data_IF_008212241891
#
_entry.id   IF_008212241891
#
_cell.length_a   1.000
_cell.length_b   1.000
_cell.length_c   1.000
_cell.angle_alpha   90.00
_cell.angle_beta   90.00
_cell.angle_gamma   90.00
#
_symmetry.space_group_name_H-M   'P 1'
#
loop_
_entity.id
_entity.type
_entity.pdbx_description
1 polymer ?
#
# COMPACT_ATOMS: atom_id res chain seq x y z
N UNK A 1 -39.67 8.33 9.26
CA UNK A 1 -38.05 7.92 10.17
C UNK A 1 -37.08 8.44 9.36
N UNK A 2 -36.18 9.10 10.84
CA UNK A 2 -34.72 9.62 9.63
C UNK A 2 -33.28 8.89 10.34
N UNK A 3 -32.75 8.94 9.16
CA UNK A 3 -32.09 8.07 9.46
C UNK A 3 -30.40 9.33 9.10
N UNK A 4 -29.12 8.61 9.33
CA UNK A 4 -27.84 8.75 9.24
C UNK A 4 -27.50 7.90 8.07
N UNK A 5 -26.84 8.44 7.04
CA UNK A 5 -25.62 7.61 6.12
C UNK A 5 -24.68 8.36 5.50
N UNK A 6 -23.93 7.66 5.07
CA UNK A 6 -22.42 8.33 4.30
C UNK A 6 -22.75 7.67 3.19
N UNK A 7 -21.68 8.84 2.41
CA UNK A 7 -21.69 8.47 0.73
C UNK A 7 -20.10 7.95 0.47
N UNK A 8 -20.53 6.60 -0.24
CA UNK A 8 -18.99 6.38 -0.65
C UNK A 8 -19.41 5.90 -2.45
N UNK A 9 -18.42 5.79 -2.76
CA UNK A 9 -18.08 5.61 -4.05
C UNK A 9 -18.31 3.78 -4.34
N UNK A 10 -18.84 3.31 -5.13
CA UNK A 10 -19.17 1.87 -5.70
C UNK A 10 -18.91 2.12 -7.45
N UNK A 11 -17.92 1.07 -7.95
CA UNK A 11 -18.42 1.37 -9.61
C UNK A 11 -18.37 2.53 -10.10
N UNK A 12 -17.58 3.91 -9.43
CA UNK A 12 -17.58 5.14 -9.77
C UNK A 12 -18.89 5.92 -9.46
N UNK A 13 -19.91 5.20 -8.79
CA UNK A 13 -21.29 5.91 -8.24
C UNK A 13 -21.19 6.23 -6.92
N UNK A 14 -21.97 7.52 -7.02
CA UNK A 14 -22.55 7.81 -4.94
C UNK A 14 -23.36 6.60 -4.95
N UNK A 15 -23.06 5.63 -3.61
CA UNK A 15 -24.21 4.99 -3.18
C UNK A 15 -24.12 5.17 -1.36
N UNK A 16 -25.72 5.22 -0.72
CA UNK A 16 -26.15 5.49 0.41
C UNK A 16 -25.56 4.01 1.44
N UNK A 17 -24.81 4.29 2.48
CA UNK A 17 -24.15 3.37 3.31
C UNK A 17 -25.23 3.81 4.91
N UNK A 18 -26.15 2.86 5.10
CA UNK A 18 -26.31 3.25 6.88
C UNK A 18 -25.86 2.48 7.10
N UNK A 19 -25.43 1.03 6.89
CA UNK A 19 -24.80 0.25 7.85
C UNK A 19 -23.51 0.26 6.54
N UNK A 20 -22.50 -0.99 7.99
CA UNK A 20 -21.04 -1.66 6.30
C UNK A 20 -21.96 -2.52 6.05
N UNK A 21 -22.02 -3.18 4.34
CA UNK A 21 -22.27 -4.10 4.08
C UNK A 21 -22.24 -4.26 2.48
N UNK A 22 -22.57 -5.04 1.73
CA UNK A 22 -22.57 -5.04 0.54
C UNK A 22 -23.25 -4.33 -0.36
N UNK A 23 -25.08 -4.11 -0.14
CA UNK A 23 -25.67 -4.06 -0.44
C UNK A 23 -26.07 -2.87 -0.85
N UNK A 24 -25.81 -1.78 -2.07
CA UNK A 24 -25.62 -0.39 -2.01
C UNK A 24 -26.79 -0.02 -3.14
N UNK A 25 -27.23 1.34 -2.23
CA UNK A 25 -28.58 2.03 -2.77
C UNK A 25 -27.53 2.90 -3.22
N UNK A 26 -28.39 3.50 -4.39
CA UNK A 26 -28.04 4.55 -5.44
C UNK A 26 -28.67 6.21 -5.61
N UNK A 27 -28.32 6.85 -6.16
CA UNK A 27 -29.16 8.40 -5.93
C UNK A 27 -30.09 8.54 -7.13
N UNK A 28 -31.25 8.76 -7.14
CA UNK A 28 -31.89 9.07 -8.14
C UNK A 28 -31.63 10.88 -8.32
N UNK A 29 -30.90 11.40 -9.67
CA UNK A 29 -30.78 12.37 -10.24
C UNK A 29 -29.69 13.27 -9.76
N UNK A 30 -29.56 14.20 -8.82
CA UNK A 30 -28.57 15.01 -8.11
C UNK A 30 -27.73 13.67 -7.76
N UNK A 31 -26.55 13.95 -7.36
CA UNK A 31 -25.26 13.41 -7.02
C UNK A 31 -24.80 14.19 -5.45
N UNK A 32 -24.90 13.67 -4.23
CA UNK A 32 -24.07 14.07 -3.33
C UNK A 32 -22.71 14.32 -2.89
N UNK A 33 -21.69 15.00 -2.66
CA UNK A 33 -20.50 15.32 -2.75
C UNK A 33 -19.94 13.98 -2.15
N UNK A 34 -18.57 13.29 -2.56
CA UNK A 34 -17.90 12.48 -1.96
C UNK A 34 -16.98 12.78 -1.27
N UNK A 35 -16.35 12.59 0.12
CA UNK A 35 -17.38 11.77 1.17
C UNK A 35 -18.14 12.75 1.77
N UNK A 36 -19.26 12.21 2.18
CA UNK A 36 -20.22 13.21 2.85
C UNK A 36 -21.33 12.72 3.63
N UNK A 37 -21.82 13.36 4.97
CA UNK A 37 -22.46 12.35 5.72
C UNK A 37 -23.89 13.10 5.33
N UNK A 38 -25.36 12.15 5.37
CA UNK A 38 -26.60 12.54 4.76
C UNK A 38 -27.20 12.29 5.80
N UNK A 39 -28.46 13.29 6.14
CA UNK A 39 -29.63 12.80 6.73
C UNK A 39 -30.91 12.65 5.65
N UNK A 40 -31.16 11.25 5.76
CA UNK A 40 -32.59 10.81 5.03
C UNK A 40 -33.54 10.67 5.92
N UNK A 41 -34.63 11.12 4.89
CA UNK A 41 -36.44 11.69 5.60
C UNK A 41 -37.12 10.58 5.04
N UNK A 42 -37.21 9.41 5.85
CA UNK A 42 -37.75 8.37 4.96
C UNK A 42 -39.24 7.62 6.03
N UNK A 43 -40.22 8.27 5.32
CA UNK A 43 -41.92 7.84 5.66
C UNK A 43 -41.93 6.60 5.67
N UNK A 44 -42.50 6.05 6.59
CA UNK A 44 -42.80 4.56 6.50
C UNK A 44 -42.05 3.36 6.66
N UNK A 45 -40.50 3.71 6.67
CA UNK A 45 -39.44 2.63 7.01
C UNK A 45 -39.46 2.01 8.52
N UNK A 46 -39.57 0.73 8.28
CA UNK A 46 -39.70 -0.04 9.74
C UNK A 46 -38.81 -0.10 10.37
N UNK A 47 -37.46 -0.69 9.47
CA UNK A 47 -36.53 -1.23 9.98
C UNK A 47 -35.04 -0.49 9.40
N UNK A 48 -34.39 0.18 10.35
CA UNK A 48 -32.56 0.87 9.89
C UNK A 48 -31.98 0.19 9.71
N UNK A 49 -31.80 -0.50 8.66
CA UNK A 49 -30.89 -1.56 7.59
C UNK A 49 -30.80 -1.02 6.18
N UNK A 50 -29.54 -1.26 5.91
CA UNK A 50 -29.13 -1.36 4.25
C UNK A 50 -30.59 -1.88 3.69
N UNK A 51 -30.65 -3.41 4.03
CA UNK A 51 -31.64 -4.27 3.74
C UNK A 51 -33.16 -3.49 3.56
N UNK A 52 -33.48 -3.41 5.13
CA UNK A 52 -34.83 -2.61 4.97
C UNK A 52 -34.91 -0.89 4.22
N UNK A 53 -33.83 -0.51 3.85
CA UNK A 53 -33.81 0.48 2.91
C UNK A 53 -33.88 0.11 1.32
N UNK A 54 -33.57 -0.84 1.34
CA UNK A 54 -33.93 -1.39 -0.55
C UNK A 54 -35.43 -2.04 -0.42
N UNK A 55 -35.71 -2.50 0.56
CA UNK A 55 -37.25 -3.21 0.41
C UNK A 55 -38.02 -2.19 0.60
N UNK A 56 -37.68 -0.95 1.46
CA UNK A 56 -38.54 0.17 0.97
C UNK A 56 -38.91 0.67 -0.13
N UNK A 57 -37.85 0.88 -0.63
CA UNK A 57 -37.57 1.52 -2.40
C UNK A 57 -38.47 0.88 -3.03
N UNK A 58 -37.89 -0.37 -2.96
CA UNK A 58 -39.20 -1.58 -3.61
C UNK A 58 -40.35 -1.33 -3.39
N UNK A 59 -40.97 -1.21 -2.43
CA UNK A 59 -42.31 -1.31 -2.20
C UNK A 59 -42.82 0.31 -2.73
N UNK A 60 -42.06 1.31 -2.96
CA UNK A 60 -42.62 2.47 -3.57
C UNK A 60 -42.57 2.08 -4.98
N UNK A 61 -42.23 1.28 -5.62
CA UNK A 61 -41.88 1.09 -7.35
C UNK A 61 -40.44 2.13 -7.54
N UNK A 62 -39.48 2.49 -6.55
CA UNK A 62 -38.22 2.94 -6.38
C UNK A 62 -36.73 2.06 -6.49
N UNK A 63 -36.35 2.12 -7.47
CA UNK A 63 -34.94 1.40 -7.65
C UNK A 63 -33.87 2.35 -6.90
N UNK A 64 -33.83 3.61 -6.14
CA UNK A 64 -32.98 4.75 -6.15
C UNK A 64 -33.48 5.60 -5.49
N UNK A 65 -32.58 6.40 -4.13
CA UNK A 65 -33.05 7.30 -3.29
C UNK A 65 -33.20 8.76 -4.51
N UNK A 66 -34.35 9.36 -4.08
CA UNK A 66 -34.91 10.52 -4.51
C UNK A 66 -34.27 11.99 -3.87
N UNK A 67 -33.62 13.00 -4.57
CA UNK A 67 -33.24 13.96 -4.19
C UNK A 67 -34.32 15.21 -3.08
N UNK A 68 -35.71 14.58 -2.77
CA UNK A 68 -36.78 14.48 -2.14
C UNK A 68 -36.37 14.34 -0.54
N UNK A 69 -35.71 13.34 -0.35
CA UNK A 69 -35.88 11.96 0.90
C UNK A 69 -34.17 12.13 1.47
N UNK A 70 -33.25 13.31 0.77
CA UNK A 70 -32.21 13.28 1.71
C UNK A 70 -31.38 14.92 1.68
N UNK A 71 -30.93 14.88 2.24
CA UNK A 71 -29.89 16.32 2.52
C UNK A 71 -28.70 16.13 2.99
N UNK A 72 -27.73 17.23 2.66
CA UNK A 72 -26.29 17.11 3.57
C UNK A 72 -26.86 16.93 5.11
N UNK A 73 -25.94 16.35 6.07
CA UNK A 73 -26.71 15.92 7.31
C UNK A 73 -25.93 17.43 8.18
N UNK A 74 -26.51 17.54 9.07
CA UNK A 74 -26.03 18.79 10.17
C UNK A 74 -26.00 18.26 11.75
N UNK A 75 -24.99 18.70 12.87
CA UNK A 75 -24.91 17.69 13.80
C UNK A 75 -26.23 17.58 14.73
N UNK A 76 -27.05 18.38 14.39
CA UNK A 76 -28.23 18.26 15.31
C UNK A 76 -28.80 17.05 14.43
N UNK A 77 -29.02 16.48 13.68
CA UNK A 77 -29.64 15.25 12.87
C UNK A 77 -29.14 14.14 13.81
N UNK A 78 -28.05 13.91 14.66
CA UNK A 78 -28.01 13.08 15.66
C UNK A 78 -28.58 12.59 16.49
N UNK A 79 -29.05 13.88 16.91
CA UNK A 79 -30.03 14.00 18.16
C UNK A 79 -31.34 13.38 18.15
N UNK A 80 -32.17 13.04 16.73
CA UNK A 80 -33.28 12.35 16.26
C UNK A 80 -33.05 11.35 15.75
N UNK A 81 -32.12 10.88 14.33
CA UNK A 81 -31.93 10.14 13.65
C UNK A 81 -31.76 8.39 14.56
N UNK A 82 -32.74 7.86 13.92
CA UNK A 82 -33.06 6.54 14.55
C UNK A 82 -31.54 5.73 15.04
N UNK A 83 -30.28 6.06 14.17
CA UNK A 83 -29.30 5.26 13.95
C UNK A 83 -28.26 6.73 14.36
N UNK A 84 -28.56 7.74 15.19
CA UNK A 84 -27.51 8.33 14.84
C UNK A 84 -25.96 8.27 16.27
N UNK A 85 -26.92 7.91 17.25
CA UNK A 85 -25.65 6.94 18.14
C UNK A 85 -24.35 6.18 17.57
N UNK A 86 -24.82 5.11 16.09
CA UNK A 86 -24.00 4.54 15.90
C UNK A 86 -22.83 5.22 14.38
N UNK A 87 -23.35 6.75 14.28
CA UNK A 87 -22.41 7.53 13.38
C UNK A 87 -21.25 8.13 13.65
N UNK A 88 -21.17 7.92 15.57
CA UNK A 88 -20.32 9.15 15.70
C UNK A 88 -18.93 8.83 15.45
N UNK A 89 -18.63 7.64 14.80
CA UNK A 89 -17.07 7.56 14.39
C UNK A 89 -16.99 8.66 12.45
N UNK A 90 -18.08 8.72 12.30
CA UNK A 90 -17.72 9.41 11.24
C UNK A 90 -17.78 10.70 11.39
N UNK A 91 -18.08 11.51 12.55
CA UNK A 91 -17.96 12.59 12.77
C UNK A 91 -17.04 13.41 12.37
N UNK A 92 -15.77 13.28 12.95
CA UNK A 92 -14.54 14.34 12.46
C UNK A 92 -14.40 14.10 10.92
N UNK A 93 -14.61 13.26 10.65
CA UNK A 93 -14.40 12.83 8.66
C UNK A 93 -15.52 14.38 8.06
N UNK A 94 -16.62 14.14 8.38
CA UNK A 94 -17.82 15.26 7.37
C UNK A 94 -17.87 16.65 8.05
N UNK A 95 -17.43 16.90 9.50
CA UNK A 95 -18.24 17.99 9.99
C UNK A 95 -16.49 18.79 10.46
N UNK A 96 -16.73 20.02 10.05
CA UNK A 96 -15.35 20.47 10.80
C UNK A 96 -15.62 21.17 12.36
N UNK A 97 -14.37 21.86 12.58
CA UNK A 97 -14.05 22.07 14.21
C UNK A 97 -14.78 22.99 14.84
N UNK A 98 -15.44 23.94 14.09
CA UNK A 98 -16.51 24.85 14.03
C UNK A 98 -17.48 24.80 14.03
N UNK A 99 -18.04 23.46 13.17
CA UNK A 99 -19.09 23.25 13.84
C UNK A 99 -19.35 22.58 15.32
N UNK A 100 -18.45 21.46 15.31
CA UNK A 100 -18.49 20.83 16.73
C UNK A 100 -18.14 21.71 17.54
N UNK A 101 -17.87 22.89 17.41
CA UNK A 101 -17.59 23.60 18.52
C UNK A 101 -18.98 24.18 18.83
N UNK A 102 -19.62 24.83 17.84
CA UNK A 102 -21.01 25.62 17.67
C UNK A 102 -22.23 24.45 18.25
N UNK A 103 -21.69 23.22 17.87
CA UNK A 103 -22.73 22.08 18.41
C UNK A 103 -22.31 21.92 20.22
N UNK A 104 -20.98 21.84 20.55
CA UNK A 104 -21.31 21.78 22.20
C UNK A 104 -21.34 23.25 22.78
N UNK A 105 -21.30 23.86 22.19
CA UNK A 105 -21.59 25.64 23.37
C UNK A 105 -23.44 25.13 22.65
N UNK A 106 -23.74 24.73 21.83
CA UNK A 106 -25.42 24.52 22.09
C UNK A 106 -25.63 24.11 23.22
N UNK A 107 -25.40 22.44 23.03
CA UNK A 107 -25.69 21.40 24.07
C UNK A 107 -25.20 20.98 25.02
N UNK A 108 -24.38 20.98 25.36
CA UNK A 108 -22.90 21.11 26.43
C UNK A 108 -23.93 21.69 27.82
N UNK A 109 -23.94 22.36 27.90
CA UNK A 109 -24.71 23.22 29.06
C UNK A 109 -25.51 22.81 29.74
N UNK A 110 -26.58 22.39 28.61
CA UNK A 110 -27.59 21.66 29.09
C UNK A 110 -27.46 20.22 29.33
N UNK A 111 -26.58 19.16 29.10
CA UNK A 111 -26.42 18.19 28.95
C UNK A 111 -25.65 18.32 30.47
N UNK A 112 -24.95 19.08 30.83
CA UNK A 112 -24.21 19.14 32.23
C UNK A 112 -25.22 19.79 33.43
N UNK A 113 -26.52 20.23 32.85
CA UNK A 113 -26.95 21.05 33.84
C UNK A 113 -28.51 19.26 34.46
N UNK A 114 -28.46 18.46 33.12
CA UNK A 114 -29.21 17.73 33.19
C UNK A 114 -28.90 16.67 33.60
N UNK A 115 -27.43 16.17 34.09
CA UNK A 115 -26.16 15.46 34.75
C UNK A 115 -26.59 15.47 36.03
N UNK A 116 -26.26 17.34 36.44
CA UNK A 116 -26.14 16.94 37.90
C UNK A 116 -28.45 16.67 38.64
N UNK A 117 -29.06 17.32 37.88
CA UNK A 117 -30.10 16.28 38.20
C UNK A 117 -30.53 15.35 38.41
N UNK A 118 -30.00 15.04 37.43
CA UNK A 118 -30.14 13.25 37.29
C UNK A 118 -29.42 12.56 38.70
N UNK A 119 -28.29 13.05 38.95
CA UNK A 119 -27.66 12.89 40.19
C UNK A 119 -28.13 13.30 41.57
N UNK A 120 -28.39 14.91 41.44
CA UNK A 120 -29.74 15.14 42.67
C UNK A 120 -31.03 14.33 42.73
N UNK A 121 -31.70 13.69 42.07
CA UNK A 121 -32.69 13.39 41.75
C UNK A 121 -32.78 12.08 43.28
N UNK A 122 -33.84 11.94 44.02
CA UNK A 122 -34.32 11.16 44.79
C UNK A 122 -33.70 9.65 44.51
N UNK A 123 -33.70 8.99 45.13
CA UNK A 123 -32.99 7.53 45.11
C UNK A 123 -33.77 6.60 44.17
N UNK A 124 -35.01 6.72 44.79
CA UNK A 124 -36.12 5.57 44.29
C UNK A 124 -36.36 6.11 42.19
N UNK A 125 -36.48 7.46 42.17
CA UNK A 125 -36.26 8.45 40.37
C UNK A 125 -34.88 7.95 40.51
N UNK A 126 -34.13 7.70 40.25
CA UNK A 126 -32.46 7.94 39.91
C UNK A 126 -31.80 7.30 38.93
N UNK A 127 -32.21 5.44 38.76
CA UNK A 127 -32.16 5.26 37.99
C UNK A 127 -33.27 5.14 36.85
N UNK A 128 -34.31 5.98 36.61
CA UNK A 128 -35.15 6.30 35.66
C UNK A 128 -34.43 7.70 34.66
N UNK A 129 -34.41 8.61 35.50
CA UNK A 129 -33.34 10.02 35.36
C UNK A 129 -32.17 9.95 34.49
N UNK A 130 -31.35 8.51 34.82
CA UNK A 130 -29.80 8.04 34.03
C UNK A 130 -30.51 7.58 33.20
N UNK A 131 -31.46 6.46 33.05
CA UNK A 131 -31.39 6.00 31.42
C UNK A 131 -31.90 7.25 30.57
N UNK A 132 -32.90 8.22 30.90
CA UNK A 132 -32.92 9.01 30.05
C UNK A 132 -31.94 9.75 29.99
N UNK A 133 -31.18 10.45 30.43
CA UNK A 133 -30.06 10.60 30.51
C UNK A 133 -29.31 10.31 29.82
N UNK A 134 -28.76 8.92 29.57
CA UNK A 134 -28.05 7.71 28.71
C UNK A 134 -28.44 8.02 27.90
N UNK A 135 -29.35 7.91 26.87
CA UNK A 135 -29.89 7.66 25.71
C UNK A 135 -29.60 9.26 24.95
N UNK A 136 -29.06 10.31 26.01
CA UNK A 136 -28.89 12.06 25.63
C UNK A 136 -27.60 12.00 25.44
N UNK A 137 -26.86 11.54 26.30
CA UNK A 137 -26.15 11.29 26.36
C UNK A 137 -25.05 11.13 25.00
N UNK A 138 -25.54 9.61 24.97
CA UNK A 138 -24.96 9.09 23.38
C UNK A 138 -24.86 9.55 22.43
N UNK A 139 -25.83 10.21 21.97
CA UNK A 139 -25.70 11.32 20.91
C UNK A 139 -25.36 12.96 20.85
N UNK A 140 -24.83 13.05 21.84
CA UNK A 140 -24.27 14.65 22.29
C UNK A 140 -23.20 14.27 22.37
N UNK A 141 -22.29 13.48 23.55
CA UNK A 141 -20.97 13.35 23.85
C UNK A 141 -20.35 12.85 22.85
N UNK A 142 -20.30 11.97 22.35
CA UNK A 142 -19.50 11.37 20.73
C UNK A 142 -19.35 12.70 20.09
N UNK A 143 -20.40 13.73 19.97
CA UNK A 143 -20.00 14.77 19.22
C UNK A 143 -18.90 15.25 19.32
N UNK A 144 -19.34 15.99 20.81
CA UNK A 144 -17.94 16.54 21.31
C UNK A 144 -16.69 15.61 21.31
N UNK A 145 -16.69 14.36 21.89
CA UNK A 145 -15.44 13.64 21.70
C UNK A 145 -14.65 13.93 20.49
N UNK A 146 -15.62 13.70 19.47
CA UNK A 146 -14.83 13.95 17.97
C UNK A 146 -14.21 14.87 17.58
N UNK A 147 -14.00 16.27 18.49
CA UNK A 147 -13.05 17.31 18.47
C UNK A 147 -11.68 16.71 18.64
N UNK A 148 -11.46 15.67 19.47
CA UNK A 148 -9.73 15.25 19.79
C UNK A 148 -9.51 15.01 18.44
N UNK A 149 -9.95 13.75 17.90
CA UNK A 149 -9.84 13.52 16.38
C UNK A 149 -9.31 14.64 15.08
N UNK A 150 -10.81 15.29 15.41
CA UNK A 150 -10.75 16.22 14.21
C UNK A 150 -9.60 17.75 14.33
N UNK A 151 -9.01 18.02 15.74
CA UNK A 151 -8.10 18.82 16.10
C UNK A 151 -7.06 18.79 15.51
N UNK A 152 -6.42 16.92 15.93
CA UNK A 152 -5.33 16.82 14.84
C UNK A 152 -5.47 16.98 13.35
N UNK A 153 -6.58 16.58 12.40
CA UNK A 153 -6.70 16.67 11.52
C UNK A 153 -6.37 17.90 10.80
N UNK A 154 -7.38 19.06 11.58
CA UNK A 154 -7.30 20.46 10.75
C UNK A 154 -5.54 20.88 10.85
N UNK A 155 -5.27 20.60 12.52
CA UNK A 155 -3.67 21.26 12.48
C UNK A 155 -2.73 20.54 11.02
N UNK A 156 -3.25 19.12 10.63
CA UNK A 156 -2.13 18.34 9.49
C UNK A 156 -3.01 19.55 8.49
N UNK A 157 -4.44 19.80 8.20
CA UNK A 157 -4.41 20.33 6.77
C UNK A 157 -3.89 21.52 6.97
N UNK A 158 -3.59 22.58 8.52
CA UNK A 158 -3.15 23.65 7.75
C UNK A 158 -1.31 23.93 7.94
N UNK A 159 -0.86 22.47 8.18
CA UNK A 159 0.27 22.60 8.32
C UNK A 159 0.56 22.40 6.76
N UNK A 160 -0.19 21.47 5.93
CA UNK A 160 0.28 21.02 4.21
C UNK A 160 0.26 22.80 3.75
N UNK A 161 -1.18 23.31 4.09
CA UNK A 161 -1.46 24.20 3.34
C UNK A 161 -0.29 25.57 3.21
N UNK A 162 0.49 25.12 4.23
CA UNK A 162 1.32 26.32 5.17
C UNK A 162 2.56 25.80 4.14
N UNK A 163 2.97 24.35 4.21
CA UNK A 163 4.08 23.74 3.05
C UNK A 163 4.21 24.07 2.33
N UNK A 164 2.96 23.56 1.58
CA UNK A 164 2.81 24.31 -0.32
C UNK A 164 2.86 25.63 -0.40
N UNK A 165 2.44 26.20 0.16
CA UNK A 165 2.60 27.95 0.11
C UNK A 165 4.22 28.06 -0.21
N UNK A 166 5.09 27.85 1.15
CA UNK A 166 6.34 27.75 0.89
C UNK A 166 7.20 26.75 -0.17
N UNK A 167 6.34 25.80 -0.76
CA UNK A 167 6.81 25.44 -2.07
C UNK A 167 6.56 26.01 -3.29
N UNK A 168 5.54 26.45 -3.39
CA UNK A 168 4.90 27.42 -4.29
C UNK A 168 5.66 28.84 -4.74
N UNK A 169 6.63 29.33 -3.36
CA UNK A 169 7.42 30.32 -3.72
C UNK A 169 8.75 30.09 -4.14
N UNK A 170 9.34 29.15 -3.87
CA UNK A 170 10.71 28.26 -4.44
C UNK A 170 10.19 27.90 -6.05
N UNK A 171 8.88 27.46 -6.73
CA UNK A 171 8.93 27.20 -7.77
C UNK A 171 8.41 27.99 -8.79
N UNK A 172 8.11 29.51 -8.35
CA UNK A 172 8.14 30.87 -8.93
C UNK A 172 9.76 31.03 -9.15
N UNK A 173 10.37 29.98 -8.79
CA UNK A 173 11.84 30.96 -8.81
C UNK A 173 12.81 29.72 -9.54
N UNK A 174 14.46 30.25 -10.27
CA UNK A 174 15.51 29.07 -10.56
C UNK A 174 15.60 28.51 -9.37
N UNK A 175 15.99 27.10 -10.35
CA UNK A 175 16.01 25.69 -9.35
C UNK A 175 17.48 25.88 -8.62
N UNK A 176 17.45 26.01 -7.70
CA UNK A 176 18.79 26.33 -6.61
C UNK A 176 18.47 25.31 -5.44
N UNK A 177 19.10 24.14 -5.36
CA UNK A 177 19.31 23.10 -4.72
C UNK A 177 19.48 23.24 -3.24
N UNK A 178 20.21 24.19 -2.66
CA UNK A 178 20.60 24.45 -1.69
C UNK A 178 19.11 25.22 -0.48
N UNK A 179 18.98 26.05 -1.41
CA UNK A 179 17.26 26.34 -1.12
C UNK A 179 16.35 25.80 -0.75
N UNK A 180 16.14 24.89 -2.00
CA UNK A 180 15.06 23.91 -1.90
C UNK A 180 15.29 22.70 -0.79
N UNK A 181 16.39 22.41 -0.78
CA UNK A 181 17.07 21.29 0.54
C UNK A 181 16.78 22.12 2.11
N UNK A 182 17.17 23.05 2.23
CA UNK A 182 16.85 23.91 3.35
C UNK A 182 15.40 24.45 3.55
N UNK A 183 14.56 24.70 2.92
CA UNK A 183 13.08 25.14 2.88
C UNK A 183 12.73 23.01 2.75
N UNK A 184 13.10 22.32 2.45
CA UNK A 184 11.87 21.12 2.90
C UNK A 184 12.86 20.54 3.79
N UNK A 185 13.92 20.99 4.66
CA UNK A 185 13.98 20.37 6.26
C UNK A 185 13.41 21.40 6.96
N UNK A 186 12.66 22.31 6.68
CA UNK A 186 11.77 23.20 7.74
C UNK A 186 10.38 22.62 7.56
N UNK A 187 9.89 22.20 6.86
CA UNK A 187 8.44 21.69 6.46
C UNK A 187 8.04 20.93 7.59
N UNK A 188 6.36 21.19 7.93
CA UNK A 188 5.81 20.46 8.96
C UNK A 188 5.48 18.96 8.58
N UNK A 189 5.17 18.69 7.44
CA UNK A 189 4.21 17.63 7.40
C UNK A 189 5.18 17.18 6.61
N UNK A 190 5.06 15.26 7.13
CA UNK A 190 6.41 14.53 6.48
C UNK A 190 5.92 14.42 4.53
N UNK A 191 4.48 14.16 4.27
CA UNK A 191 4.10 14.00 2.67
C UNK A 191 4.62 14.86 2.17
N UNK A 192 4.41 15.84 2.27
CA UNK A 192 4.67 17.52 1.53
C UNK A 192 6.39 17.48 1.32
N UNK A 193 7.26 17.12 2.69
CA UNK A 193 8.32 16.78 2.75
C UNK A 193 8.38 15.29 1.41
N UNK A 194 8.57 14.62 1.36
CA UNK A 194 8.36 13.34 0.67
C UNK A 194 8.56 13.62 -0.39
N UNK A 195 7.47 14.21 -1.22
CA UNK A 195 7.04 15.03 -2.34
C UNK A 195 8.22 16.12 -2.98
N UNK A 196 8.49 16.54 -1.75
CA UNK A 196 9.21 17.92 -2.27
C UNK A 196 10.83 17.30 -2.48
N UNK A 197 11.22 16.02 -1.58
CA UNK A 197 12.82 15.39 -2.17
C UNK A 197 12.22 14.90 -3.64
N UNK A 198 11.23 14.24 -4.15
CA UNK A 198 11.07 14.18 -5.24
C UNK A 198 11.33 14.72 -6.48
N UNK A 199 10.78 16.14 -6.10
CA UNK A 199 10.77 17.23 -6.96
C UNK A 199 12.53 17.46 -7.17
N UNK A 200 13.11 17.33 -6.07
CA UNK A 200 14.54 18.37 -5.96
C UNK A 200 15.22 16.88 -6.83
N UNK A 201 15.30 15.76 -6.50
CA UNK A 201 15.93 14.22 -6.94
C UNK A 201 15.49 15.04 -8.76
N UNK A 202 14.31 15.14 -9.12
CA UNK A 202 14.19 15.87 -10.25
C UNK A 202 14.68 16.55 -11.16
N UNK A 203 14.60 17.63 -10.41
CA UNK A 203 15.12 19.00 -10.88
C UNK A 203 17.13 19.20 -10.67
N UNK A 204 17.34 18.35 -9.62
CA UNK A 204 19.08 17.62 -10.13
C UNK A 204 19.09 17.41 -11.15
N UNK A 205 18.49 16.16 -11.54
CA UNK A 205 18.94 15.41 -12.71
C UNK A 205 18.65 16.13 -13.94
N UNK A 206 17.29 16.92 -14.03
CA UNK A 206 17.22 18.06 -15.22
C UNK A 206 18.38 18.72 -15.53
N UNK A 207 18.50 19.42 -14.46
CA UNK A 207 19.72 20.68 -14.85
C UNK A 207 21.32 20.38 -14.54
N UNK A 208 21.31 18.85 -14.15
CA UNK A 208 22.67 18.33 -14.57
C UNK A 208 23.70 18.48 -13.45
N UNK A 209 22.41 18.89 -12.00
CA UNK A 209 23.30 19.40 -10.69
C UNK A 209 24.54 18.18 -10.05
N UNK A 210 24.72 18.78 -9.06
CA UNK A 210 26.00 17.93 -8.25
C UNK A 210 24.88 16.71 -7.30
N UNK A 211 24.35 15.55 -7.84
CA UNK A 211 24.02 14.99 -6.41
C UNK A 211 24.22 14.45 -5.56
N UNK A 212 25.37 13.86 -5.84
CA UNK A 212 26.26 13.36 -4.33
C UNK A 212 26.53 14.73 -3.32
N UNK A 213 26.47 15.77 -3.92
CA UNK A 213 27.11 16.89 -2.72
C UNK A 213 25.27 17.25 -2.20
N UNK A 214 24.80 17.41 -3.30
CA UNK A 214 23.12 17.66 -2.49
C UNK A 214 22.62 16.08 -1.96
N UNK A 215 22.76 15.19 -1.87
CA UNK A 215 22.81 14.43 -0.95
C UNK A 215 23.26 14.43 0.39
N UNK A 216 24.50 14.37 0.55
CA UNK A 216 25.54 15.35 1.81
C UNK A 216 24.80 16.02 2.32
N UNK A 217 24.44 16.69 1.63
CA UNK A 217 23.91 18.16 2.33
C UNK A 217 22.74 18.10 2.98
N UNK A 218 21.62 17.38 2.45
CA UNK A 218 20.24 16.38 2.54
C UNK A 218 20.41 15.74 3.91
N UNK A 219 21.40 14.78 4.03
CA UNK A 219 22.09 14.38 5.50
C UNK A 219 22.49 15.28 6.31
N UNK A 220 22.79 15.96 6.22
CA UNK A 220 23.84 17.03 6.90
C UNK A 220 22.52 17.58 7.74
N UNK A 221 21.23 17.96 6.79
CA UNK A 221 19.66 18.74 7.32
C UNK A 221 19.25 17.65 8.08
N UNK A 222 19.40 16.60 8.03
CA UNK A 222 18.84 15.34 8.72
C UNK A 222 17.49 15.08 8.23
N UNK A 223 16.94 15.13 6.70
CA UNK A 223 16.37 15.01 5.68
C UNK A 223 16.55 12.65 5.48
N UNK A 224 17.40 12.65 5.98
CA UNK A 224 17.85 10.86 6.15
C UNK A 224 16.56 10.12 6.52
N UNK A 225 16.54 11.14 7.35
CA UNK A 225 15.00 10.06 8.49
C UNK A 225 13.68 10.56 7.97
N UNK A 226 13.46 10.99 6.38
CA UNK A 226 12.56 11.13 6.03
C UNK A 226 12.55 10.01 4.79
N UNK A 227 11.80 9.21 5.02
CA UNK A 227 11.30 7.38 3.57
C UNK A 227 10.76 8.41 2.83
N UNK A 228 12.02 8.60 1.08
CA UNK A 228 11.14 9.19 0.00
C UNK A 228 11.57 8.57 -1.15
N UNK A 229 10.76 7.43 -1.26
CA UNK A 229 10.94 6.53 -2.62
C UNK A 229 11.12 7.46 -4.04
N UNK A 230 10.43 8.24 -3.62
CA UNK A 230 10.50 9.02 -5.24
C UNK A 230 11.86 9.60 -5.40
N UNK A 231 12.52 10.42 -4.41
CA UNK A 231 13.67 11.03 -4.12
C UNK A 231 14.48 9.86 -5.20
N UNK A 232 14.63 8.74 -4.71
CA UNK A 232 15.46 7.89 -5.41
C UNK A 232 15.51 7.04 -6.66
N UNK A 233 13.64 7.05 -7.08
CA UNK A 233 13.45 6.66 -8.35
C UNK A 233 14.10 7.77 -9.24
N UNK A 234 13.73 8.79 -8.94
CA UNK A 234 14.32 9.91 -10.05
C UNK A 234 15.69 10.21 -9.99
N UNK A 235 16.98 10.15 -9.09
CA UNK A 235 18.24 10.09 -9.02
C UNK A 235 18.86 8.72 -9.58
N UNK A 236 18.26 7.46 -9.19
CA UNK A 236 19.47 6.20 -9.12
C UNK A 236 20.09 5.93 -10.69
N UNK A 237 19.75 6.55 -11.59
CA UNK A 237 20.06 5.82 -12.85
C UNK A 237 21.07 6.74 -13.10
N UNK A 238 21.45 8.07 -12.59
CA UNK A 238 22.54 9.27 -12.07
C UNK A 238 23.62 8.97 -11.41
N UNK A 239 23.37 8.45 -10.25
CA UNK A 239 24.29 8.24 -8.83
C UNK A 239 25.06 7.04 -9.25
N UNK A 240 26.55 7.29 -8.97
CA UNK A 240 27.27 6.01 -8.77
C UNK A 240 27.73 6.48 -7.16
N UNK A 241 28.01 5.41 -5.97
CA UNK A 241 28.39 5.97 -4.83
C UNK A 241 30.09 5.41 -5.30
N UNK A 242 30.64 6.14 -4.35
CA UNK A 242 32.08 6.01 -4.97
C UNK A 242 32.77 5.46 -3.53
N UNK A 243 33.69 4.78 -3.50
CA UNK A 243 34.26 3.74 -2.74
C UNK A 243 34.40 4.68 -1.59
N UNK A 244 34.82 3.99 -0.38
CA UNK A 244 34.86 4.81 1.21
C UNK A 244 35.50 3.83 1.84
N UNK A 245 35.77 2.41 1.45
CA UNK A 245 36.84 1.51 1.87
C UNK A 245 37.74 1.31 1.62
N UNK A 246 38.93 1.32 1.86
CA UNK A 246 40.41 0.89 1.11
C UNK A 246 41.27 0.37 1.84
N UNK A 247 41.88 -0.81 1.12
CA UNK A 247 43.59 -1.23 2.38
C UNK A 247 43.48 -2.14 3.22
N UNK A 248 41.35 -2.29 3.23
CA UNK A 248 41.19 -3.40 4.43
C UNK A 248 41.05 -4.61 3.87
N UNK A 249 41.08 -5.67 4.49
CA UNK A 249 41.11 -7.12 4.01
C UNK A 249 39.16 -7.52 4.72
N UNK A 250 38.32 -7.65 3.73
CA UNK A 250 36.94 -7.54 3.59
C UNK A 250 36.63 -9.27 3.74
N UNK A 251 36.12 -9.56 4.56
CA UNK A 251 35.99 -11.53 4.55
C UNK A 251 34.34 -11.87 3.88
N UNK A 252 34.59 -12.37 2.55
CA UNK A 252 33.39 -12.53 1.71
C UNK A 252 32.88 -13.78 1.68
N UNK A 253 33.38 -14.94 2.78
CA UNK A 253 32.56 -15.91 2.52
C UNK A 253 30.96 -16.11 3.12
N UNK A 254 30.17 -14.65 3.65
CA UNK A 254 29.16 -14.79 4.05
C UNK A 254 28.54 -13.95 2.81
N UNK A 255 29.36 -13.22 2.04
CA UNK A 255 28.57 -12.66 0.92
C UNK A 255 27.44 -12.58 -0.06
N UNK A 256 26.59 -12.05 0.12
CA UNK A 256 25.57 -12.22 -1.05
C UNK A 256 25.54 -11.48 -1.89
N UNK A 257 25.31 -12.03 -3.53
CA UNK A 257 24.68 -11.41 -4.65
C UNK A 257 23.46 -10.73 -4.36
N UNK A 258 23.84 -9.38 -4.80
CA UNK A 258 22.19 -8.73 -4.60
C UNK A 258 22.27 -7.35 -5.57
N UNK A 259 20.99 -7.25 -6.18
CA UNK A 259 20.87 -5.64 -7.14
C UNK A 259 20.70 -4.65 -6.09
N UNK A 260 21.99 -3.81 -5.82
CA UNK A 260 21.77 -2.63 -5.46
C UNK A 260 20.47 -1.57 -5.36
N UNK A 261 19.74 -1.32 -4.44
CA UNK A 261 18.73 -0.79 -4.46
C UNK A 261 19.16 0.92 -4.03
N UNK A 262 18.57 1.70 -4.73
CA UNK A 262 18.54 3.34 -4.05
C UNK A 262 18.31 3.52 -2.92
N UNK A 263 18.94 3.74 -1.88
CA UNK A 263 18.19 4.11 -0.15
C UNK A 263 19.11 4.72 0.83
N UNK A 264 18.95 5.34 1.62
CA UNK A 264 20.02 6.22 2.54
C UNK A 264 21.01 4.98 3.45
N UNK A 265 20.24 3.90 3.57
CA UNK A 265 21.28 2.50 4.00
C UNK A 265 22.49 2.58 3.32
N UNK A 266 22.30 2.04 1.66
CA UNK A 266 23.20 1.96 0.36
C UNK A 266 24.32 3.15 0.66
N UNK A 267 23.60 4.60 0.80
CA UNK A 267 24.22 5.37 0.69
C UNK A 267 25.10 5.37 2.38
N UNK A 268 24.82 4.99 3.11
CA UNK A 268 25.27 4.87 4.36
C UNK A 268 26.37 3.85 4.51
N UNK A 269 26.34 2.79 3.13
CA UNK A 269 27.10 1.74 3.75
C UNK A 269 28.69 2.02 3.13
N UNK A 270 29.41 0.69 4.05
CA UNK A 270 30.40 0.72 3.58
C UNK A 270 31.00 -0.12 2.17
N UNK A 271 31.57 0.57 1.23
CA UNK A 271 31.57 0.15 0.01
C UNK A 271 32.94 0.21 -0.78
N UNK A 272 33.52 -0.89 -0.83
CA UNK A 272 34.79 -1.53 -1.58
C UNK A 272 34.61 -1.13 -3.42
N UNK A 273 35.21 -0.51 -3.81
CA UNK A 273 34.94 -0.05 -4.85
C UNK A 273 33.71 1.08 -5.71
N UNK A 274 33.53 1.50 -7.08
CA UNK A 274 32.33 2.40 -6.74
C UNK A 274 31.42 1.44 -7.14
N UNK A 275 29.88 1.71 -6.50
CA UNK A 275 28.70 0.74 -6.76
C UNK A 275 27.89 2.01 -7.04
N UNK A 276 27.40 1.27 -8.46
CA UNK A 276 26.26 1.83 -9.16
C UNK A 276 24.80 0.89 -8.39
N UNK A 277 23.80 1.66 -8.48
CA UNK A 277 22.55 1.55 -8.52
C UNK A 277 21.94 0.53 -9.70
N UNK A 278 21.17 -0.08 -9.00
CA UNK A 278 20.41 -1.14 -10.30
C UNK A 278 21.59 -2.17 -10.35
N UNK A 279 22.60 -2.22 -10.27
CA UNK A 279 23.40 -3.42 -10.59
C UNK A 279 23.79 -4.51 -9.66
N UNK A 280 24.22 -5.81 -9.65
CA UNK A 280 24.73 -6.41 -8.75
C UNK A 280 26.06 -5.74 -8.44
N UNK A 281 26.11 -6.58 -6.80
CA UNK A 281 27.10 -5.88 -6.06
C UNK A 281 27.14 -7.10 -5.12
N UNK A 282 28.87 -7.53 -4.23
CA UNK A 282 28.23 -8.71 -3.16
C UNK A 282 27.63 -7.64 -2.31
N UNK A 283 26.78 -8.38 -1.09
CA UNK A 283 26.53 -7.69 0.10
C UNK A 283 27.12 -8.58 1.30
N UNK A 284 27.59 -7.96 2.09
CA UNK A 284 27.69 -8.45 3.80
C UNK A 284 27.64 -7.89 4.66
N UNK A 285 26.41 -8.32 5.28
CA UNK A 285 25.32 -7.59 6.73
C UNK A 285 25.63 -8.03 7.74
N UNK A 286 26.85 -7.46 8.83
CA UNK A 286 26.92 -8.11 10.03
C UNK A 286 26.43 -6.94 10.72
N UNK A 287 25.70 -8.00 11.86
CA UNK A 287 24.47 -6.79 12.42
C UNK A 287 23.95 -5.27 11.75
N UNK A 288 24.17 -4.74 12.61
CA UNK A 288 23.40 -3.54 11.41
C UNK A 288 24.54 -2.86 10.01
N UNK A 289 25.27 -3.69 10.44
CA UNK A 289 26.05 -2.90 8.90
C UNK A 289 26.30 -3.46 8.21
N UNK A 290 26.31 -2.70 6.53
CA UNK A 290 26.24 -3.40 5.64
C UNK A 290 27.36 -2.96 4.50
N UNK A 291 28.01 -3.80 4.43
CA UNK A 291 29.26 -3.30 3.21
C UNK A 291 28.83 -4.11 1.60
N UNK A 292 28.93 -3.57 0.75
CA UNK A 292 29.02 -3.52 -0.44
C UNK A 292 30.43 -4.09 -1.08
N UNK A 293 30.83 -4.84 -1.57
CA UNK A 293 31.96 -4.92 -2.71
C UNK A 293 31.72 -4.90 -3.62
N UNK A 294 31.99 -4.02 -5.12
CA UNK A 294 31.91 -4.26 -6.50
C UNK A 294 32.10 -5.87 -6.77
N UNK A 295 30.70 -6.42 -7.62
CA UNK A 295 30.90 -7.72 -8.27
C UNK A 295 31.51 -7.51 -9.16
N UNK A 296 32.52 -7.75 -9.79
CA UNK A 296 33.51 -7.79 -11.06
C UNK A 296 32.87 -9.24 -11.08
N UNK A 297 32.93 -9.54 -12.60
CA UNK A 297 32.76 -11.51 -13.32
C UNK A 297 34.10 -11.90 -12.76
N UNK A 298 35.53 -10.63 -13.10
CA UNK A 298 36.79 -11.84 -12.29
C UNK A 298 36.46 -12.26 -10.64
N UNK A 299 35.70 -11.11 -10.14
CA UNK A 299 35.79 -11.72 -8.57
C UNK A 299 35.10 -12.47 -8.53
N UNK A 300 33.78 -12.85 -8.71
CA UNK A 300 32.76 -13.56 -8.73
C UNK A 300 33.53 -14.85 -8.99
N UNK A 301 34.27 -15.35 -10.25
CA UNK A 301 34.88 -16.01 -10.64
C UNK A 301 35.88 -16.42 -9.55
N UNK A 302 36.99 -15.23 -9.46
CA UNK A 302 37.75 -16.19 -8.53
C UNK A 302 37.22 -16.73 -7.04
N UNK A 303 36.12 -15.92 -6.11
CA UNK A 303 35.36 -16.88 -5.10
C UNK A 303 35.08 -18.11 -5.38
N UNK A 304 34.69 -17.98 -6.49
CA UNK A 304 34.11 -19.78 -7.11
C UNK A 304 35.35 -20.78 -6.92
N UNK A 305 36.85 -20.14 -7.78
CA UNK A 305 37.26 -21.11 -7.89
C UNK A 305 37.97 -21.29 -6.84
N UNK A 306 38.26 -20.61 -5.61
CA UNK A 306 38.93 -20.52 -3.71
C UNK A 306 38.03 -21.74 -3.75
N UNK A 307 37.01 -21.92 -4.15
CA UNK A 307 35.98 -23.23 -2.61
C UNK A 307 34.77 -22.26 -2.00
N UNK A 308 34.96 -20.89 -2.37
CA UNK A 308 33.67 -19.67 -1.72
C UNK A 308 32.45 -20.22 -2.15
N UNK A 309 31.43 -20.39 -1.45
CA UNK A 309 30.31 -19.97 -1.58
C UNK A 309 29.62 -18.42 -1.35
N UNK A 310 28.98 -18.59 -3.20
CA UNK A 310 28.07 -17.28 -3.10
C UNK A 310 27.16 -17.58 -3.17
N UNK A 311 25.75 -16.93 -2.34
CA UNK A 311 24.85 -17.16 -1.81
C UNK A 311 23.97 -16.26 -3.19
N UNK A 312 23.26 -16.60 -3.59
CA UNK A 312 22.24 -15.56 -4.58
C UNK A 312 20.97 -15.15 -4.06
N UNK A 313 20.97 -13.66 -3.83
CA UNK A 313 19.71 -12.93 -3.13
C UNK A 313 19.60 -12.56 -4.41
N UNK A 314 18.48 -13.09 -5.68
CA UNK A 314 17.81 -12.42 -6.24
C UNK A 314 16.22 -12.68 -6.70
N UNK A 315 15.30 -11.71 -6.40
CA UNK A 315 13.92 -12.19 -6.77
C UNK A 315 13.56 -13.17 -5.86
N UNK A 316 12.75 -12.94 -4.60
CA UNK A 316 11.53 -13.41 -4.27
C UNK A 316 10.63 -12.71 -5.77
N UNK A 317 10.36 -14.19 -6.25
CA UNK A 317 8.93 -13.75 -7.37
C UNK A 317 7.87 -13.99 -6.55
N UNK A 318 7.05 -12.85 -6.07
CA UNK A 318 5.79 -13.13 -5.28
C UNK A 318 5.13 -13.76 -6.17
N UNK A 319 5.18 -15.27 -6.19
CA UNK A 319 4.19 -15.57 -7.43
C UNK A 319 2.85 -15.74 -6.50
N UNK A 320 2.30 -14.51 -7.12
CA UNK A 320 0.88 -13.89 -6.60
C UNK A 320 -0.17 -14.89 -5.50
N UNK A 321 -0.06 -14.82 -4.65
CA UNK A 321 -1.38 -15.65 -3.49
C UNK A 321 -2.87 -15.24 -4.25
N UNK A 322 -3.32 -16.59 -5.12
CA UNK A 322 -4.44 -17.05 -5.01
C UNK A 322 -4.28 -18.21 -4.60
N UNK A 323 -5.26 -18.45 -3.33
CA UNK A 323 -6.05 -19.96 -3.06
C UNK A 323 -5.95 -20.93 -4.20
N UNK A 324 -5.05 -21.78 -3.70
CA UNK A 324 -4.82 -23.19 -3.77
C UNK A 324 -3.66 -23.90 -3.44
N UNK A 325 -3.52 -25.30 -3.44
CA UNK A 325 -2.85 -26.19 -2.67
C UNK A 325 -1.52 -26.34 -4.03
N UNK A 326 -0.29 -25.53 -4.30
CA UNK A 326 0.71 -26.41 -4.54
C UNK A 326 1.68 -24.75 -4.30
N UNK A 327 2.15 -25.08 -3.02
CA UNK A 327 3.61 -24.49 -2.59
C UNK A 327 4.59 -24.77 -3.67
N UNK A 328 5.84 -23.45 -3.73
CA UNK A 328 6.63 -23.14 -4.66
C UNK A 328 7.59 -24.65 -5.15
N UNK A 329 7.59 -25.55 -3.70
CA UNK A 329 8.07 -26.86 -3.79
C UNK A 329 7.75 -27.81 -4.55
N UNK A 330 5.88 -27.82 -4.65
CA UNK A 330 5.65 -28.86 -5.87
C UNK A 330 5.41 -28.52 -7.60
N UNK A 331 5.56 -26.97 -7.38
CA UNK A 331 6.48 -26.58 -8.97
C UNK A 331 7.39 -26.85 -9.68
N UNK A 332 8.60 -26.47 -8.43
CA UNK A 332 9.43 -27.23 -8.75
C UNK A 332 10.10 -28.61 -9.17
N UNK A 333 9.13 -29.36 -8.46
CA UNK A 333 9.35 -30.79 -8.12
C UNK A 333 8.15 -31.26 -9.72
N UNK A 334 7.29 -30.45 -10.62
CA UNK A 334 7.00 -30.64 -11.49
C UNK A 334 7.47 -30.52 -12.72
N UNK A 335 8.66 -29.18 -12.46
CA UNK A 335 9.74 -29.39 -13.85
C UNK A 335 10.79 -30.22 -13.47
N UNK A 336 10.90 -30.94 -12.19
CA UNK A 336 12.41 -31.63 -12.33
C UNK A 336 11.09 -33.34 -13.42
N UNK A 337 9.47 -33.17 -12.60
CA UNK A 337 9.39 -34.51 -13.59
C UNK A 337 9.11 -34.44 -14.75
N UNK A 338 8.84 -33.18 -15.38
CA UNK A 338 8.72 -32.69 -16.74
C UNK A 338 9.61 -32.74 -17.78
N UNK A 339 11.02 -32.47 -17.19
CA UNK A 339 12.12 -32.60 -17.57
C UNK A 339 12.45 -34.44 -17.56
N UNK A 340 12.28 -34.90 -16.87
CA UNK A 340 12.72 -36.44 -17.04
C UNK A 340 11.47 -37.11 -17.84
N UNK A 341 10.55 -37.08 -17.86
CA UNK A 341 9.77 -37.63 -18.58
C UNK A 341 9.81 -37.14 -19.84
N UNK A 342 10.17 -35.80 -20.47
CA UNK A 342 10.60 -35.19 -21.70
C UNK A 342 11.84 -36.27 -22.22
N UNK A 343 12.91 -36.77 -21.46
CA UNK A 343 14.23 -37.53 -21.77
C UNK A 343 13.18 -38.61 -21.94
N UNK A 344 12.99 -39.01 -21.10
CA UNK A 344 12.79 -40.58 -20.92
C UNK A 344 11.36 -41.35 -21.60
N UNK A 345 9.75 -40.57 -22.13
CA UNK A 345 9.25 -40.96 -22.52
C UNK A 345 8.37 -39.78 -22.74
N UNK A 346 8.87 -38.93 -24.07
CA UNK A 346 8.21 -37.90 -24.73
C UNK A 346 6.93 -37.93 -24.84
N UNK A 347 6.14 -39.35 -25.16
CA UNK A 347 4.48 -39.35 -25.42
C UNK A 347 3.98 -39.15 -24.07
N UNK A 348 4.41 -39.67 -23.23
CA UNK A 348 4.02 -39.43 -21.16
C UNK A 348 4.34 -38.01 -20.88
N UNK A 349 5.53 -37.23 -21.40
CA UNK A 349 5.20 -35.93 -20.89
C UNK A 349 4.28 -34.98 -21.46
N UNK A 350 4.28 -35.15 -23.04
CA UNK A 350 3.04 -34.54 -23.96
C UNK A 350 1.51 -34.79 -22.65
N UNK A 351 1.68 -35.92 -22.74
CA UNK A 351 0.31 -36.10 -22.37
C UNK A 351 0.37 -35.21 -20.93
N UNK A 352 0.77 -34.62 -20.42
CA UNK A 352 0.43 -33.63 -19.17
C UNK A 352 0.29 -32.64 -19.56
N UNK A 353 0.29 -31.78 -21.09
CA UNK A 353 -0.22 -30.71 -21.36
C UNK A 353 -2.46 -31.04 -21.72
N UNK A 354 -2.35 -32.23 -21.81
CA UNK A 354 -4.13 -32.65 -22.18
C UNK A 354 -3.77 -32.79 -23.59
N UNK A 355 -5.17 -32.68 -24.16
CA UNK A 355 -5.35 -32.64 -25.58
C UNK A 355 -5.07 -31.72 -26.45
N UNK A 356 -4.02 -31.34 -27.02
CA UNK A 356 -3.36 -30.92 -28.01
C UNK A 356 -3.96 -31.00 -29.34
N UNK A 357 -4.05 -29.59 -29.75
CA UNK A 357 -4.22 -29.53 -31.50
C UNK A 357 -3.26 -29.74 -31.86
N UNK A 358 -3.01 -30.42 -33.33
CA UNK A 358 -2.12 -30.74 -34.39
C UNK A 358 -1.31 -29.25 -34.63
N UNK A 359 -2.34 -28.51 -34.44
CA UNK A 359 -1.24 -27.26 -34.79
C UNK A 359 -0.31 -26.68 -33.33
N UNK A 360 -0.33 -27.23 -32.49
CA UNK A 360 0.20 -26.96 -31.39
C UNK A 360 1.39 -26.95 -30.93
N UNK A 361 2.59 -26.40 -30.87
CA UNK A 361 4.24 -26.26 -30.97
C UNK A 361 4.21 -27.35 -29.92
N UNK A 362 3.32 -27.96 -28.93
CA UNK A 362 3.85 -29.00 -27.92
C UNK A 362 3.47 -30.24 -28.94
N UNK A 363 2.71 -30.40 -29.86
CA UNK A 363 2.68 -31.51 -30.62
C UNK A 363 3.50 -32.13 -31.28
N UNK A 364 3.66 -30.72 -32.55
CA UNK A 364 5.12 -30.65 -33.39
C UNK A 364 6.26 -30.87 -32.49
N UNK A 365 6.86 -30.03 -31.29
CA UNK A 365 8.06 -30.87 -30.87
C UNK A 365 7.97 -32.40 -30.32
N UNK A 366 6.70 -33.10 -29.42
CA UNK A 366 6.67 -34.25 -29.86
C UNK A 366 6.89 -35.37 -30.91
N UNK A 367 6.68 -34.70 -31.84
CA UNK A 367 6.43 -35.64 -32.89
C UNK A 367 8.52 -35.66 -33.91
N UNK A 368 8.72 -35.02 -33.28
CA UNK A 368 10.40 -34.80 -33.30
C UNK A 368 11.49 -35.28 -32.50
N UNK A 369 10.92 -35.35 -31.17
CA UNK A 369 11.35 -35.81 -29.92
C UNK A 369 11.33 -37.36 -30.03
N UNK A 370 10.49 -37.97 -30.42
CA UNK A 370 10.74 -39.56 -30.78
C UNK A 370 11.41 -40.02 -31.55
N UNK A 371 12.20 -38.90 -32.70
CA UNK A 371 13.33 -39.74 -33.54
C UNK A 371 14.64 -38.77 -33.10
N UNK A 372 14.62 -37.52 -32.86
CA UNK A 372 15.68 -37.15 -32.62
C UNK A 372 15.56 -35.92 -31.02
N UNK A 373 16.80 -36.53 -30.10
CA UNK A 373 17.23 -36.51 -28.68
C UNK A 373 17.12 -35.07 -28.85
N UNK A 374 17.48 -33.82 -29.33
CA UNK A 374 18.16 -32.60 -29.13
C UNK A 374 15.93 -31.62 -28.96
N UNK A 375 15.01 -32.37 -29.58
CA UNK A 375 14.17 -31.59 -29.51
C UNK A 375 13.03 -32.37 -28.37
N UNK A 376 13.67 -33.57 -27.40
CA UNK A 376 13.19 -33.73 -25.91
C UNK A 376 13.47 -32.42 -25.13
N UNK A 377 14.74 -31.70 -25.51
CA UNK A 377 14.54 -30.16 -24.27
C UNK A 377 13.62 -29.26 -24.73
N UNK A 378 13.33 -29.42 -26.13
CA UNK A 378 12.60 -28.29 -26.60
C UNK A 378 10.97 -28.22 -26.27
N UNK A 379 10.44 -30.13 -26.51
CA UNK A 379 9.35 -30.44 -25.81
C UNK A 379 9.56 -30.16 -24.15
N UNK A 380 10.73 -30.18 -23.33
CA UNK A 380 10.47 -30.32 -22.13
C UNK A 380 10.20 -28.79 -21.86
N UNK A 381 10.78 -27.48 -22.56
CA UNK A 381 10.70 -25.93 -22.61
C UNK A 381 9.42 -25.86 -22.79
N UNK A 382 9.06 -25.91 -23.78
CA UNK A 382 7.41 -26.09 -24.22
C UNK A 382 6.49 -26.20 -22.88
N UNK A 383 6.74 -27.48 -22.87
CA UNK A 383 5.64 -28.06 -21.43
C UNK A 383 5.85 -27.16 -19.90
N UNK A 384 6.80 -27.12 -19.99
CA UNK A 384 7.38 -25.93 -18.47
C UNK A 384 6.82 -24.70 -18.65
N UNK A 385 7.24 -23.80 -19.59
CA UNK A 385 6.61 -23.05 -19.85
C UNK A 385 5.15 -22.66 -19.81
N UNK A 386 4.35 -23.37 -20.38
CA UNK A 386 2.70 -23.52 -20.48
C UNK A 386 2.04 -24.40 -19.55
N UNK A 387 2.98 -25.14 -18.53
CA UNK A 387 2.31 -25.55 -17.11
C UNK A 387 2.94 -25.43 -15.68
N UNK A 388 3.75 -24.49 -15.86
CA UNK A 388 4.52 -24.03 -14.81
C UNK A 388 4.81 -22.60 -14.28
N UNK A 389 4.08 -21.76 -15.81
CA UNK A 389 4.30 -20.66 -16.06
C UNK A 389 4.84 -19.72 -15.88
N UNK A 390 5.99 -20.48 -15.42
CA UNK A 390 7.82 -19.68 -15.92
C UNK A 390 8.80 -20.11 -17.07
N UNK A 391 9.62 -19.09 -17.56
CA UNK A 391 10.22 -19.75 -18.76
C UNK A 391 11.39 -20.94 -18.33
N UNK A 392 11.63 -21.86 -18.91
CA UNK A 392 12.36 -22.92 -18.59
C UNK A 392 13.58 -23.00 -18.37
N UNK A 393 14.22 -22.02 -18.61
CA UNK A 393 15.46 -22.17 -18.32
C UNK A 393 15.94 -21.15 -16.65
N UNK A 394 14.93 -20.41 -16.10
CA UNK A 394 14.51 -20.18 -14.94
C UNK A 394 14.64 -21.18 -14.09
N UNK A 395 12.99 -21.95 -14.26
CA UNK A 395 12.33 -22.75 -13.59
C UNK A 395 13.07 -23.90 -13.34
N UNK A 396 14.45 -24.40 -14.42
CA UNK A 396 15.13 -25.32 -14.37
C UNK A 396 16.27 -24.85 -13.32
N UNK A 397 16.63 -23.83 -13.14
CA UNK A 397 18.24 -23.25 -11.90
C UNK A 397 17.55 -23.15 -10.99
N UNK A 398 16.45 -23.02 -10.77
CA UNK A 398 15.48 -22.88 -9.28
C UNK A 398 15.21 -24.19 -9.02
N UNK A 399 14.66 -25.68 -9.48
CA UNK A 399 14.70 -26.52 -8.94
C UNK A 399 16.30 -27.11 -8.79
N UNK A 400 16.94 -27.20 -9.62
CA UNK A 400 18.31 -27.68 -9.51
C UNK A 400 18.66 -26.82 -8.24
N UNK A 401 18.63 -25.73 -7.48
CA UNK A 401 18.66 -24.96 -6.58
C UNK A 401 18.80 -25.58 -5.27
N UNK A 402 17.25 -25.95 -5.23
CA UNK A 402 16.65 -26.54 -4.63
C UNK A 402 16.94 -27.99 -4.04
N UNK A 403 17.00 -28.85 -5.22
CA UNK A 403 17.42 -30.34 -4.81
C UNK A 403 19.05 -29.88 -4.07
N UNK A 404 19.76 -29.11 -4.48
CA UNK A 404 21.03 -28.76 -3.91
C UNK A 404 20.94 -28.75 -2.37
N UNK A 405 19.77 -27.75 -1.88
CA UNK A 405 19.80 -27.34 -0.46
C UNK A 405 19.31 -28.18 0.07
N UNK A 406 18.23 -29.57 -0.15
CA UNK A 406 17.61 -30.59 0.44
C UNK A 406 18.60 -31.70 0.39
N UNK A 407 19.98 -31.63 -0.07
CA UNK A 407 20.92 -32.19 -0.25
C UNK A 407 21.87 -31.99 1.06
N UNK A 408 21.69 -30.86 1.69
CA UNK A 408 22.95 -30.34 2.88
C UNK A 408 22.14 -30.57 3.47
#
# INVERSE_FOLDING_TARGET
MKLLAVTQEHAKKPVVRVTWGAEAVFFAGEQPPIPSMLALELPGLKVASQTGLHEWLEARGETALGAELWRLAVLDDLLDAHNGGDMHWQIAQHFTLAQIAAFSEAHGPGLLAETKAALAAERAKRASALRELAKRTSRIVPVIYASTTRVALERIAVEIEEDHTEIAKLEAGPFDADRWIDVCSRLNNDQVRRETLGTIGRKLVQTGGDIPDALQRMRRRGLATVWSDQLWQEIKDHVVLDQNVSGEAIDLTKATEVTVTASWETWKARRVGPIKIGRAALAITVGNETTYVRGERKLLHRIRARGGKLERWGNTLVVGGKKGPASAHEKLLEVDRIDTLAQVDPAAAARLAGDLAATDPIAGALERARTEPTWRRILADLLIERLVGIDADVARRLARAQARANRR
#
